data_IF_264923691959
#
_entry.id   IF_264923691959
#
_cell.length_a   1.000
_cell.length_b   1.000
_cell.length_c   1.000
_cell.angle_alpha   90.00
_cell.angle_beta   90.00
_cell.angle_gamma   90.00
#
_symmetry.space_group_name_H-M   'P 1'
#
loop_
_entity.id
_entity.type
_entity.pdbx_description
1 polymer ?
#
# COMPACT_ATOMS: atom_id res chain seq x y z
N UNK A 1 -0.95 -5.75 -11.60
CA UNK A 1 -1.37 -7.17 -11.22
C UNK A 1 -0.88 -8.20 -10.40
N UNK A 2 -1.80 -8.31 -9.35
CA UNK A 2 -1.30 -8.89 -8.02
C UNK A 2 -0.46 -10.34 -8.01
N UNK A 3 0.84 -10.09 -7.24
CA UNK A 3 1.97 -11.46 -7.72
C UNK A 3 0.73 -13.13 -7.02
N UNK A 4 1.18 -13.96 -7.80
CA UNK A 4 -0.23 -14.86 -7.24
C UNK A 4 0.50 -15.39 -5.85
N UNK A 5 1.37 -15.16 -5.48
CA UNK A 5 2.44 -15.42 -3.90
C UNK A 5 1.53 -14.70 -2.92
N UNK A 6 1.34 -13.66 -3.55
CA UNK A 6 0.52 -12.28 -2.31
C UNK A 6 -0.80 -12.50 -2.08
N UNK A 7 -1.58 -13.71 -3.22
CA UNK A 7 -3.22 -13.89 -3.38
C UNK A 7 -3.37 -15.33 -2.37
N UNK A 8 -2.37 -15.95 -2.38
CA UNK A 8 -2.04 -17.30 -2.06
C UNK A 8 -1.88 -17.23 -0.33
N UNK A 9 -1.11 -16.48 0.16
CA UNK A 9 -1.09 -16.18 1.49
C UNK A 9 -2.10 -15.55 1.95
N UNK A 10 -2.63 -14.40 1.91
CA UNK A 10 -3.83 -13.57 1.95
C UNK A 10 -5.07 -14.50 2.32
N UNK A 11 -5.27 -15.58 1.27
CA UNK A 11 -6.22 -16.73 1.16
C UNK A 11 -6.34 -17.58 2.44
N UNK A 12 -4.98 -17.96 2.76
CA UNK A 12 -4.41 -18.74 3.74
C UNK A 12 -5.18 -18.08 5.01
N UNK A 13 -4.57 -17.13 4.81
CA UNK A 13 -4.85 -15.76 5.87
C UNK A 13 -6.41 -15.64 7.05
N UNK A 14 -7.05 -15.69 6.17
CA UNK A 14 -8.81 -15.16 5.86
C UNK A 14 -9.21 -16.63 6.71
N UNK A 15 -9.71 -15.98 8.12
CA UNK A 15 -10.64 -16.98 9.03
C UNK A 15 -11.75 -17.49 8.15
N UNK A 16 -12.53 -16.64 7.11
CA UNK A 16 -13.29 -17.32 6.69
C UNK A 16 -13.01 -18.76 5.93
N UNK A 17 -11.51 -18.48 5.07
CA UNK A 17 -11.14 -19.88 4.44
C UNK A 17 -11.42 -21.36 5.65
N UNK A 18 -10.68 -21.03 6.63
CA UNK A 18 -10.52 -22.08 7.53
C UNK A 18 -12.20 -22.89 7.87
N UNK A 19 -12.94 -21.29 8.24
CA UNK A 19 -14.39 -21.73 8.75
C UNK A 19 -15.00 -22.40 7.53
N UNK A 20 -14.66 -22.24 6.71
CA UNK A 20 -15.39 -23.00 5.08
C UNK A 20 -14.59 -24.59 5.03
N UNK A 21 -13.38 -24.48 5.07
CA UNK A 21 -12.63 -25.81 5.33
C UNK A 21 -13.37 -26.48 6.51
N UNK A 22 -13.78 -26.11 7.30
CA UNK A 22 -13.91 -27.07 9.08
C UNK A 22 -15.42 -27.43 8.64
N UNK A 23 -16.20 -26.49 7.90
CA UNK A 23 -17.82 -26.63 8.00
C UNK A 23 -17.73 -28.05 6.69
N UNK A 24 -17.30 -27.98 5.76
CA UNK A 24 -16.74 -29.09 4.99
C UNK A 24 -16.18 -30.41 5.91
N UNK A 25 -15.08 -30.65 5.99
CA UNK A 25 -14.79 -31.59 6.98
C UNK A 25 -16.02 -31.57 7.33
N UNK A 26 -16.64 -31.09 8.61
CA UNK A 26 -17.63 -31.40 9.76
C UNK A 26 -19.09 -32.26 8.53
N UNK A 27 -19.25 -31.79 7.90
CA UNK A 27 -20.33 -31.68 6.71
C UNK A 27 -20.10 -33.32 6.38
N UNK A 28 -18.73 -33.29 5.54
CA UNK A 28 -18.55 -34.74 5.34
C UNK A 28 -18.59 -36.07 6.56
N UNK A 29 -18.13 -35.83 7.41
CA UNK A 29 -17.52 -36.42 8.31
C UNK A 29 -19.33 -36.80 9.33
N UNK A 30 -20.26 -35.53 9.32
CA UNK A 30 -21.61 -36.13 9.61
C UNK A 30 -22.04 -37.22 9.27
N UNK A 31 -22.16 -36.75 7.80
CA UNK A 31 -22.33 -37.41 6.41
C UNK A 31 -22.32 -38.76 6.30
N UNK A 32 -20.43 -39.47 6.57
CA UNK A 32 -19.86 -41.09 6.97
C UNK A 32 -20.96 -41.28 8.16
N UNK A 33 -20.60 -40.71 9.17
CA UNK A 33 -20.84 -41.22 10.58
C UNK A 33 -22.57 -41.46 10.75
N UNK A 34 -23.52 -40.79 10.22
CA UNK A 34 -25.25 -41.23 10.21
C UNK A 34 -25.57 -41.95 8.69
N UNK A 35 -25.04 -42.16 7.83
CA UNK A 35 -25.86 -42.91 6.62
C UNK A 35 -24.89 -44.03 6.14
N UNK A 36 -23.17 -44.26 6.81
CA UNK A 36 -22.42 -45.38 6.35
C UNK A 36 -22.72 -45.31 4.69
N UNK A 37 -22.80 -44.31 3.95
CA UNK A 37 -23.13 -44.66 2.45
C UNK A 37 -22.14 -45.30 1.62
N UNK A 38 -23.01 -46.04 0.95
CA UNK A 38 -21.62 -47.07 0.05
C UNK A 38 -20.96 -46.64 -1.27
N UNK A 39 -19.58 -47.04 -1.35
CA UNK A 39 -18.24 -47.13 -2.01
C UNK A 39 -18.48 -45.24 -2.81
N UNK A 40 -19.63 -45.23 -3.84
CA UNK A 40 -20.10 -45.20 -4.52
C UNK A 40 -20.76 -43.30 -4.48
N UNK A 41 -21.47 -43.78 -3.06
CA UNK A 41 -21.99 -42.53 -2.51
C UNK A 41 -20.86 -41.55 -2.21
N UNK A 42 -20.14 -42.49 -1.47
CA UNK A 42 -18.59 -41.52 -0.48
C UNK A 42 -18.04 -41.20 -2.05
N UNK A 43 -17.40 -41.19 -2.51
CA UNK A 43 -16.64 -40.89 -3.73
C UNK A 43 -16.88 -39.64 -4.26
N UNK A 44 -18.79 -39.39 -4.91
CA UNK A 44 -19.40 -38.21 -5.25
C UNK A 44 -19.56 -37.21 -3.95
N UNK A 45 -19.82 -37.66 -2.53
CA UNK A 45 -19.65 -36.62 -2.21
C UNK A 45 -18.14 -36.07 -1.58
N UNK A 46 -17.04 -36.49 -1.35
CA UNK A 46 -15.88 -36.43 -1.26
C UNK A 46 -15.51 -35.15 -2.76
N UNK A 47 -16.21 -35.83 -3.99
CA UNK A 47 -15.87 -35.36 -5.10
C UNK A 47 -16.50 -33.76 -5.10
N UNK A 48 -17.78 -33.94 -4.64
CA UNK A 48 -18.65 -32.50 -4.50
C UNK A 48 -18.15 -31.52 -3.38
N UNK A 49 -17.19 -31.85 -2.25
CA UNK A 49 -16.72 -31.29 -1.25
C UNK A 49 -15.64 -31.04 -2.35
N UNK A 50 -14.20 -31.46 -2.35
CA UNK A 50 -13.54 -31.00 -3.26
C UNK A 50 -13.76 -29.68 -4.68
N UNK A 51 -14.86 -29.91 -4.91
CA UNK A 51 -15.52 -29.04 -5.93
C UNK A 51 -15.97 -27.69 -5.01
N UNK A 52 -16.78 -27.82 -4.40
CA UNK A 52 -16.81 -26.71 -3.33
C UNK A 52 -15.51 -26.28 -2.45
N UNK A 53 -14.54 -26.74 -2.56
CA UNK A 53 -13.72 -26.31 -2.10
C UNK A 53 -12.37 -25.32 -2.87
N UNK A 54 -12.73 -25.95 -4.29
CA UNK A 54 -11.90 -25.51 -5.12
C UNK A 54 -12.60 -24.21 -5.90
N UNK A 55 -14.04 -24.37 -5.97
CA UNK A 55 -15.01 -22.94 -5.89
C UNK A 55 -14.95 -21.86 -5.06
N UNK A 56 -14.91 -22.22 -3.69
CA UNK A 56 -14.20 -21.64 -3.01
C UNK A 56 -13.63 -19.82 -3.24
N UNK A 57 -12.40 -20.11 -3.56
CA UNK A 57 -11.23 -19.17 -4.25
C UNK A 57 -11.91 -18.60 -5.63
N UNK A 58 -12.37 -19.11 -5.96
CA UNK A 58 -13.01 -18.35 -7.32
C UNK A 58 -14.24 -17.19 -7.06
N UNK A 59 -14.69 -17.48 -5.56
CA UNK A 59 -15.64 -16.77 -5.36
C UNK A 59 -15.59 -15.82 -3.93
N UNK A 60 -14.06 -16.10 -3.51
CA UNK A 60 -13.65 -15.24 -3.09
C UNK A 60 -12.82 -14.20 -3.04
N UNK A 61 -12.45 -14.62 -4.41
CA UNK A 61 -11.61 -13.62 -5.77
C UNK A 61 -12.86 -12.43 -6.02
N UNK A 62 -14.11 -13.33 -6.19
CA UNK A 62 -15.34 -12.41 -7.13
C UNK A 62 -15.65 -11.26 -6.34
N UNK A 63 -16.01 -11.84 -4.42
CA UNK A 63 -16.44 -11.26 -3.66
C UNK A 63 -15.71 -9.51 -3.36
N UNK A 64 -17.15 -8.78 -3.59
CA UNK A 64 -17.14 -7.72 -2.90
C UNK A 64 -16.40 -7.10 -1.85
N UNK A 65 -16.56 -8.02 -0.92
CA UNK A 65 -16.29 -7.86 0.37
C UNK A 65 -14.54 -8.07 0.48
N UNK A 66 -14.09 -8.92 -0.29
CA UNK A 66 -12.31 -8.94 -0.77
C UNK A 66 -11.99 -7.68 -1.17
N UNK A 67 -12.98 -7.46 -2.65
CA UNK A 67 -12.72 -6.08 -2.86
C UNK A 67 -12.53 -4.81 -2.56
N UNK A 68 -13.59 -4.56 -1.48
CA UNK A 68 -13.60 -3.51 -0.58
C UNK A 68 -12.54 -3.71 0.38
N UNK A 69 -11.97 -4.77 1.13
CA UNK A 69 -11.55 -4.88 1.88
C UNK A 69 -9.64 -4.89 1.19
N UNK A 70 -9.58 -5.20 0.28
CA UNK A 70 -8.06 -5.61 -0.37
C UNK A 70 -8.10 -4.17 -1.71
N UNK A 71 -8.77 -3.78 -2.03
CA UNK A 71 -8.44 -2.25 -2.79
C UNK A 71 -8.42 -1.45 -2.07
N UNK A 72 -8.22 -1.61 -0.81
CA UNK A 72 -7.71 -0.43 0.18
C UNK A 72 -6.13 -1.15 0.52
N UNK A 73 -5.99 -2.11 0.43
CA UNK A 73 -4.36 -2.30 -0.10
C UNK A 73 -3.77 -1.18 -0.81
N UNK A 74 -3.32 -0.11 -0.86
CA UNK A 74 -2.58 0.84 -1.32
C UNK A 74 -1.73 -0.08 -2.74
N UNK A 75 -1.96 -0.07 -3.55
CA UNK A 75 -1.42 -0.71 -4.68
C UNK A 75 0.24 -0.27 -4.77
N UNK A 76 1.04 -0.25 -4.17
CA UNK A 76 2.76 0.56 -4.80
C UNK A 76 2.64 1.05 -5.65
N UNK A 77 2.21 2.35 -5.64
CA UNK A 77 2.07 2.96 -6.99
C UNK A 77 3.53 2.81 -7.97
N UNK A 78 3.67 2.89 -9.21
CA UNK A 78 4.92 2.66 -9.73
C UNK A 78 5.27 4.23 -10.02
N UNK A 79 6.48 4.25 -9.97
CA UNK A 79 7.20 5.48 -10.42
C UNK A 79 6.66 6.32 -11.36
N UNK A 80 6.13 5.49 -12.85
CA UNK A 80 5.67 6.12 -13.92
C UNK A 80 4.04 6.80 -13.62
N UNK A 81 3.23 5.64 -12.91
CA UNK A 81 2.14 6.55 -12.03
C UNK A 81 2.11 7.58 -11.44
N UNK A 82 2.48 7.60 -10.53
CA UNK A 82 3.27 8.94 -9.38
C UNK A 82 3.31 10.25 -10.40
N UNK A 83 4.46 10.07 -11.52
CA UNK A 83 5.18 11.32 -12.36
C UNK A 83 4.09 11.58 -12.94
N UNK A 84 2.87 11.01 -13.48
CA UNK A 84 1.82 11.25 -14.00
C UNK A 84 0.50 12.15 -12.85
N UNK A 85 0.96 11.82 -11.75
CA UNK A 85 -0.50 12.36 -10.85
C UNK A 85 0.56 13.67 -10.38
N UNK A 86 2.16 13.82 -10.41
CA UNK A 86 2.44 15.27 -10.26
C UNK A 86 2.25 16.33 -11.45
N UNK A 87 2.17 15.80 -12.25
CA UNK A 87 1.72 16.97 -13.37
C UNK A 87 0.64 18.04 -13.30
N UNK A 88 -0.49 17.84 -12.50
CA UNK A 88 -1.51 18.79 -11.70
C UNK A 88 -1.29 19.58 -11.14
N UNK A 89 -0.21 19.33 -9.99
CA UNK A 89 0.32 19.69 -9.06
C UNK A 89 1.10 20.97 -9.53
N UNK A 90 0.84 22.01 -8.25
CA UNK A 90 1.65 23.30 -8.27
C UNK A 90 3.59 23.13 -8.47
N UNK A 91 3.70 23.88 -9.21
CA UNK A 91 5.26 23.77 -9.07
C UNK A 91 6.16 23.55 -8.17
N UNK A 92 5.97 24.78 -7.21
CA UNK A 92 6.26 24.56 -5.69
C UNK A 92 6.85 22.83 -5.16
N UNK A 93 5.71 22.24 -5.58
CA UNK A 93 5.15 20.79 -5.13
C UNK A 93 5.97 19.99 -5.58
N UNK A 94 5.53 20.30 -7.24
CA UNK A 94 5.91 19.23 -7.92
C UNK A 94 7.13 19.05 -8.43
N UNK A 95 8.40 20.08 -8.43
CA UNK A 95 9.98 19.56 -8.26
C UNK A 95 10.28 18.43 -7.35
N UNK A 96 10.12 19.42 -6.16
CA UNK A 96 10.59 18.31 -4.91
C UNK A 96 10.07 17.06 -4.82
N UNK A 97 8.98 17.00 -5.01
CA UNK A 97 7.92 15.37 -5.39
C UNK A 97 9.08 14.91 -6.94
N UNK A 98 9.45 15.51 -7.79
CA UNK A 98 9.59 14.02 -9.24
C UNK A 98 11.42 13.95 -8.41
N UNK A 99 11.69 14.86 -7.66
CA UNK A 99 12.91 14.87 -7.43
C UNK A 99 13.07 13.50 -6.28
N UNK A 100 12.47 13.75 -5.43
CA UNK A 100 12.34 12.56 -4.55
C UNK A 100 11.77 11.23 -5.03
N UNK A 101 10.91 11.21 -5.60
CA UNK A 101 10.28 10.05 -6.20
C UNK A 101 11.64 9.45 -7.21
N UNK A 102 12.66 10.30 -8.03
CA UNK A 102 13.63 9.93 -8.53
C UNK A 102 14.49 9.10 -7.80
N UNK A 103 14.78 9.76 -6.64
CA UNK A 103 15.80 9.36 -5.32
C UNK A 103 15.03 8.05 -5.23
N UNK A 104 14.19 7.71 -4.78
CA UNK A 104 13.67 6.31 -4.31
C UNK A 104 13.39 5.90 -5.62
N UNK A 105 13.39 5.79 -6.76
CA UNK A 105 14.04 5.00 -7.88
C UNK A 105 15.17 4.70 -7.78
N UNK A 106 16.14 5.25 -6.87
CA UNK A 106 17.84 4.99 -7.52
C UNK A 106 17.98 3.29 -6.49
N UNK A 107 17.67 4.62 -5.03
CA UNK A 107 17.29 3.71 -3.85
C UNK A 107 16.43 2.14 -3.97
N UNK A 108 15.87 2.25 -4.82
CA UNK A 108 14.93 1.14 -5.22
C UNK A 108 15.41 -0.33 -5.95
N UNK A 109 16.23 0.86 -6.72
CA UNK A 109 17.13 -0.33 -7.87
C UNK A 109 18.37 -0.66 -7.19
N UNK A 110 19.20 -0.11 -6.38
CA UNK A 110 20.17 -0.36 -5.17
C UNK A 110 20.05 -1.40 -4.81
N UNK A 111 18.75 -1.54 -4.02
CA UNK A 111 18.51 -2.21 -2.74
C UNK A 111 17.64 -3.23 -3.01
N UNK A 112 17.47 -3.88 -3.64
CA UNK A 112 16.24 -5.09 -4.60
C UNK A 112 15.39 -5.43 -3.67
N UNK A 113 16.65 -6.43 -2.23
CA UNK A 113 16.69 -7.32 -1.54
C UNK A 113 16.45 -7.00 -0.07
N UNK A 114 16.66 -5.33 0.34
CA UNK A 114 16.83 -4.84 1.62
C UNK A 114 15.87 -5.26 2.57
N UNK A 115 15.75 -4.85 4.29
CA UNK A 115 15.02 -4.45 5.15
C UNK A 115 13.97 -3.79 4.61
N UNK A 116 14.43 -2.54 4.03
CA UNK A 116 14.68 -1.14 4.01
C UNK A 116 12.57 -0.70 2.79
N UNK A 117 12.91 -1.93 1.93
CA UNK A 117 11.71 -1.80 0.88
C UNK A 117 10.01 -1.77 1.38
N UNK A 118 10.42 -2.16 3.12
CA UNK A 118 8.73 -1.71 3.41
C UNK A 118 8.25 0.20 3.26
N UNK A 119 9.56 0.79 3.87
CA UNK A 119 10.11 2.15 4.17
C UNK A 119 9.75 3.28 3.25
N UNK A 120 10.54 2.30 1.71
CA UNK A 120 10.29 2.99 0.46
C UNK A 120 9.24 2.73 -0.26
N UNK A 121 8.64 1.61 0.01
CA UNK A 121 7.59 1.50 -0.64
C UNK A 121 6.27 2.88 0.63
N UNK A 122 6.38 2.80 1.49
CA UNK A 122 5.70 3.78 2.28
C UNK A 122 6.07 5.41 2.12
N UNK A 123 7.11 5.52 1.15
CA UNK A 123 7.42 6.77 0.86
C UNK A 123 6.73 6.90 -0.04
N UNK A 124 6.95 5.76 -1.61
CA UNK A 124 6.04 6.69 -2.00
C UNK A 124 4.12 6.24 -2.21
N UNK A 125 3.71 6.00 -1.17
CA UNK A 125 2.52 5.92 -0.76
C UNK A 125 2.33 6.81 -0.63
N UNK A 126 2.72 8.20 0.68
CA UNK A 126 2.86 9.12 1.05
C UNK A 126 3.11 10.28 0.23
N UNK A 127 3.71 10.14 -0.46
CA UNK A 127 3.78 10.86 -2.05
C UNK A 127 2.94 11.18 -2.46
N UNK A 128 2.35 10.08 -2.99
CA UNK A 128 1.07 9.77 -3.94
C UNK A 128 -0.21 10.54 -3.20
N UNK A 129 -0.63 10.19 -1.76
CA UNK A 129 -1.59 10.66 -1.29
C UNK A 129 -1.01 12.35 -1.32
N UNK A 130 0.32 12.96 -0.47
CA UNK A 130 0.08 14.15 -0.76
C UNK A 130 -0.41 14.64 -2.15
N UNK A 131 0.39 14.09 -3.28
CA UNK A 131 0.49 14.70 -4.80
C UNK A 131 -1.39 15.21 -4.78
N UNK A 132 -2.47 13.83 -4.60
CA UNK A 132 -3.72 13.48 -4.62
C UNK A 132 -4.32 14.97 -3.73
N UNK A 133 -3.94 15.11 -2.56
CA UNK A 133 -4.85 16.05 -1.56
C UNK A 133 -4.09 17.35 -2.09
N UNK A 134 -2.86 17.59 -2.72
CA UNK A 134 -2.22 18.78 -2.55
C UNK A 134 -3.15 19.24 -4.23
N UNK A 135 -3.31 18.68 -5.18
CA UNK A 135 -4.34 18.84 -6.42
C UNK A 135 -5.39 19.20 -6.09
N UNK A 136 -6.46 18.26 -5.51
CA UNK A 136 -7.47 18.95 -5.13
C UNK A 136 -7.58 19.64 -4.00
N UNK A 137 -6.71 20.14 -3.31
CA UNK A 137 -6.97 21.43 -2.58
C UNK A 137 -6.27 22.96 -3.40
N UNK A 138 -5.42 22.59 -4.58
CA UNK A 138 -5.35 23.77 -5.81
C UNK A 138 -6.35 23.38 -6.53
N UNK A 139 -6.96 22.81 -6.75
CA UNK A 139 -8.18 22.86 -7.82
C UNK A 139 -9.25 23.79 -6.83
N UNK A 140 -10.04 23.55 -5.29
CA UNK A 140 -10.58 24.01 -4.89
C UNK A 140 -10.46 25.61 -4.20
N UNK A 141 -8.75 25.67 -4.15
CA UNK A 141 -8.64 26.82 -4.29
C UNK A 141 -9.11 28.22 -5.14
N UNK A 142 -9.18 27.17 -6.50
CA UNK A 142 -9.30 27.81 -7.35
C UNK A 142 -10.98 28.22 -8.13
N UNK A 143 -11.94 26.97 -7.25
CA UNK A 143 -12.65 27.19 -7.44
C UNK A 143 -14.10 27.73 -6.57
N UNK A 144 -13.51 27.91 -5.22
CA UNK A 144 -14.42 27.91 -4.32
C UNK A 144 -14.04 28.87 -3.23
N UNK A 145 -14.77 28.88 -1.92
CA UNK A 145 -14.31 29.60 -1.12
C UNK A 145 -14.03 31.40 -1.07
N UNK A 146 -14.49 32.03 0.42
CA UNK A 146 -14.00 33.16 0.95
C UNK A 146 -12.80 33.47 0.94
N UNK A 147 -12.37 35.09 0.60
CA UNK A 147 -10.92 35.65 0.55
C UNK A 147 -9.92 34.64 1.87
N UNK A 148 -10.47 34.44 2.58
CA UNK A 148 -9.93 34.18 4.40
C UNK A 148 -10.02 32.43 3.77
N UNK A 149 -10.52 31.99 3.40
CA UNK A 149 -10.53 30.35 3.10
C UNK A 149 -9.40 30.32 2.00
N UNK A 150 -9.53 31.34 0.90
CA UNK A 150 -8.48 30.89 -0.04
C UNK A 150 -7.13 31.48 0.42
N UNK A 151 -6.72 32.07 1.20
CA UNK A 151 -5.20 32.64 2.09
C UNK A 151 -4.99 31.18 3.25
N UNK A 152 -6.23 30.58 3.42
CA UNK A 152 -5.78 29.53 4.25
C UNK A 152 -5.07 28.13 3.37
N UNK A 153 -6.34 28.25 2.30
CA UNK A 153 -5.79 27.13 1.70
C UNK A 153 -4.60 27.33 0.61
N UNK A 154 -3.94 28.42 0.51
CA UNK A 154 -2.63 29.01 -0.22
C UNK A 154 -1.78 28.66 0.94
N UNK A 155 -1.38 28.99 2.08
CA UNK A 155 -0.66 28.53 3.00
C UNK A 155 -0.78 27.02 3.35
N UNK A 156 -1.54 26.21 3.27
CA UNK A 156 -1.62 24.66 3.31
C UNK A 156 -1.04 24.29 1.92
N UNK A 157 -1.42 24.66 1.05
CA UNK A 157 -0.46 24.56 0.06
C UNK A 157 1.25 24.50 -0.22
N UNK A 158 1.74 25.18 0.25
CA UNK A 158 3.14 26.10 0.41
C UNK A 158 3.18 25.21 1.68
N UNK A 159 2.90 24.68 2.84
CA UNK A 159 3.10 24.19 3.47
C UNK A 159 3.60 22.39 3.55
N UNK A 160 2.70 22.33 2.32
CA UNK A 160 3.02 20.91 2.11
C UNK A 160 3.90 20.91 0.77
N UNK A 161 4.39 21.92 0.41
CA UNK A 161 5.67 21.93 -0.67
C UNK A 161 6.70 22.18 0.19
N UNK A 162 7.13 22.43 1.59
CA UNK A 162 7.84 22.76 2.34
C UNK A 162 8.11 21.58 3.20
N UNK A 163 7.23 20.71 3.44
CA UNK A 163 7.24 18.97 3.55
C UNK A 163 7.31 18.28 2.79
N UNK A 164 7.49 17.92 1.92
CA UNK A 164 8.02 17.16 0.32
C UNK A 164 9.26 17.77 0.59
N UNK A 165 9.86 19.29 0.35
CA UNK A 165 11.10 19.84 -0.19
C UNK A 165 12.04 19.45 1.33
N UNK A 166 11.68 19.17 2.36
CA UNK A 166 12.38 18.88 3.37
C UNK A 166 12.67 17.19 3.81
N UNK A 167 11.37 16.61 2.85
CA UNK A 167 11.84 15.06 3.00
C UNK A 167 12.53 14.88 2.07
N UNK A 168 12.64 15.39 1.00
CA UNK A 168 13.97 15.67 -0.29
C UNK A 168 15.33 15.70 0.64
N UNK A 169 15.51 16.73 1.21
CA UNK A 169 16.72 16.87 1.80
C UNK A 169 17.22 15.80 2.79
N UNK A 170 16.15 15.50 3.40
CA UNK A 170 16.47 14.23 4.03
C UNK A 170 17.25 12.88 3.40
N UNK A 171 16.49 12.89 2.00
CA UNK A 171 17.00 11.26 1.75
C UNK A 171 17.53 11.83 0.39
N UNK A 172 18.08 12.74 0.61
CA UNK A 172 19.34 13.24 -0.14
C UNK A 172 20.42 12.88 0.37
N UNK A 173 20.30 13.41 2.31
CA UNK A 173 21.23 13.32 3.06
C UNK A 173 21.42 11.54 3.10
N UNK A 174 20.08 10.99 3.41
CA UNK A 174 20.22 9.69 4.05
C UNK A 174 20.80 8.68 2.50
N UNK A 175 20.73 9.35 1.11
CA UNK A 175 21.19 8.97 -0.09
C UNK A 175 23.19 9.29 -0.14
N UNK A 176 23.31 9.89 0.07
CA UNK A 176 24.76 10.65 0.68
C UNK A 176 25.39 9.28 1.90
N UNK A 177 24.51 9.21 3.08
CA UNK A 177 25.12 8.20 3.93
C UNK A 177 24.98 7.36 3.41
N UNK A 178 24.44 6.47 3.01
CA UNK A 178 24.02 5.15 1.96
C UNK A 178 25.35 4.89 0.95
N UNK A 179 25.78 5.91 0.54
CA UNK A 179 27.20 5.45 -0.06
C UNK A 179 28.49 5.24 0.70
N UNK A 180 28.60 6.05 2.18
CA UNK A 180 29.58 5.18 3.05
C UNK A 180 29.06 3.61 3.73
N UNK A 181 27.77 3.75 4.02
CA UNK A 181 27.06 2.30 5.12
C UNK A 181 27.22 1.39 4.15
N UNK A 182 27.68 1.42 3.08
CA UNK A 182 27.89 -0.05 2.12
C UNK A 182 29.23 -0.82 2.30
N UNK A 183 29.88 -0.35 4.16
CA UNK A 183 31.17 -0.96 4.35
C UNK A 183 30.82 -1.55 5.47
N UNK A 184 29.40 -1.60 6.34
CA UNK A 184 29.15 -1.96 7.81
C UNK A 184 27.92 -2.75 8.20
N UNK A 185 27.90 -3.68 8.19
CA UNK A 185 26.44 -4.88 8.49
C UNK A 185 25.76 -4.29 9.87
N UNK A 186 26.44 -3.09 10.34
CA UNK A 186 25.95 -2.74 12.15
C UNK A 186 25.15 -1.93 11.13
N UNK A 187 25.20 -1.29 10.31
CA UNK A 187 24.08 0.39 10.20
C UNK A 187 22.70 -0.44 9.88
N UNK A 188 21.86 -1.64 9.39
CA UNK A 188 20.69 -1.63 9.01
C UNK A 188 19.49 -0.62 9.88
N UNK A 189 19.75 -1.22 11.15
CA UNK A 189 18.82 -0.44 11.92
C UNK A 189 18.88 0.79 11.93
N UNK A 190 19.80 2.00 11.65
CA UNK A 190 20.16 2.98 11.47
C UNK A 190 19.13 3.76 10.20
N UNK A 191 19.66 3.03 9.30
CA UNK A 191 19.08 3.40 7.55
C UNK A 191 17.63 2.83 8.07
N UNK A 192 16.95 1.86 8.32
CA UNK A 192 15.81 1.98 8.71
C UNK A 192 15.04 3.05 9.56
N UNK A 193 15.58 3.38 10.86
CA UNK A 193 15.38 4.56 11.52
C UNK A 193 15.40 5.87 10.90
N UNK A 194 16.09 6.29 9.74
CA UNK A 194 16.31 7.70 9.02
C UNK A 194 15.42 7.14 7.99
N UNK A 195 14.58 6.48 7.34
CA UNK A 195 13.99 6.51 6.26
C UNK A 195 12.51 6.58 6.72
N UNK A 196 12.12 5.92 8.11
CA UNK A 196 10.81 5.82 8.95
C UNK A 196 10.71 7.39 9.16
N UNK A 197 11.77 7.86 10.11
CA UNK A 197 11.61 9.65 10.10
C UNK A 197 10.66 10.50 9.46
N UNK A 198 11.47 9.88 7.57
CA UNK A 198 11.14 10.78 6.52
C UNK A 198 9.62 10.40 6.39
N UNK A 199 9.45 9.32 6.53
CA UNK A 199 7.87 8.98 5.98
C UNK A 199 6.81 9.31 7.48
N UNK A 200 7.28 9.64 8.73
CA UNK A 200 6.55 9.75 9.51
C UNK A 200 6.37 11.85 9.15
N UNK A 201 7.38 12.26 9.19
CA UNK A 201 7.47 13.62 8.54
C UNK A 201 6.15 13.70 7.01
N UNK A 202 6.39 13.03 6.36
CA UNK A 202 5.20 12.88 5.18
C UNK A 202 3.75 12.52 5.71
N UNK A 203 3.50 11.47 6.42
CA UNK A 203 2.14 11.18 7.54
C UNK A 203 1.90 12.61 7.97
N UNK A 204 2.68 12.98 9.36
CA UNK A 204 1.68 14.18 9.53
C UNK A 204 1.44 15.04 8.41
N UNK A 205 2.53 16.13 7.54
CA UNK A 205 1.90 16.30 6.69
C UNK A 205 0.16 16.42 6.25
N UNK A 206 0.30 15.24 5.93
CA UNK A 206 -1.05 14.48 5.73
C UNK A 206 -1.93 14.35 6.39
N UNK A 207 -1.50 14.19 7.91
CA UNK A 207 -2.89 14.21 9.16
C UNK A 207 -3.19 15.85 9.17
N UNK A 208 -2.24 16.61 8.89
CA UNK A 208 -2.65 18.42 9.19
C UNK A 208 -4.26 18.57 8.27
N UNK A 209 -4.05 17.80 6.94
CA UNK A 209 -4.91 18.48 6.38
C UNK A 209 -6.12 17.75 6.91
N UNK A 210 -5.79 16.63 7.26
CA UNK A 210 -7.77 16.28 7.69
C UNK A 210 -8.17 16.70 9.12
N UNK A 211 -7.37 17.32 9.95
CA UNK A 211 -7.64 17.86 10.78
C UNK A 211 -8.35 19.73 10.70
N UNK A 212 -8.06 19.98 9.54
CA UNK A 212 -8.43 21.40 9.65
C UNK A 212 -9.39 21.53 8.58
#
# INVERSE_FOLDING_TARGET
MAQPKRVLKIFISFPATWLVVFLTVMAEWGFEFWFQPPLFLRLSAAGLGVFFLLLWPVIFIRSDVFRRKYNHIPEIPEIRSLEALLVPCHPSFRQPATECLALVGKIRKEFRAGAFQEEVDALLRNLAELARNHTELLERSRQFGTQQQKEAMARLLKEQGQSVDSSLTALRRFSGNLTLFDTHIRDQTEIDGELKAINVGLQEAIREIQHD
#
